data_IF_072785458314
#
_entry.id   IF_072785458314
#
_cell.length_a   1.000
_cell.length_b   1.000
_cell.length_c   1.000
_cell.angle_alpha   90.00
_cell.angle_beta   90.00
_cell.angle_gamma   90.00
#
_symmetry.space_group_name_H-M   'P 1'
#
loop_
_entity.id
_entity.type
_entity.pdbx_description
1 polymer ?
#
# COMPACT_ATOMS: atom_id res chain seq x y z
N UNK A 1 14.41 10.66 53.76
CA UNK A 1 14.78 11.02 52.88
C UNK A 1 15.19 9.71 51.94
N UNK A 2 15.43 8.77 52.58
CA UNK A 2 15.18 7.01 51.47
C UNK A 2 13.96 6.79 51.37
N UNK A 3 12.95 6.54 51.68
CA UNK A 3 11.79 5.95 51.30
C UNK A 3 11.27 6.76 50.16
N UNK A 4 11.28 8.08 49.98
CA UNK A 4 10.68 8.73 49.00
C UNK A 4 11.44 8.54 47.66
N UNK A 5 12.89 8.29 47.95
CA UNK A 5 13.57 8.00 46.63
C UNK A 5 13.14 6.15 45.99
N UNK A 6 12.70 6.01 46.84
CA UNK A 6 11.90 4.52 46.39
C UNK A 6 10.45 4.55 45.99
N UNK A 7 9.59 5.26 46.74
CA UNK A 7 8.31 5.74 46.29
C UNK A 7 8.42 6.42 44.69
N UNK A 8 9.31 7.58 44.79
CA UNK A 8 9.34 8.14 43.48
C UNK A 8 10.09 6.72 42.57
N UNK A 9 10.92 6.13 42.30
CA UNK A 9 11.60 5.44 41.77
C UNK A 9 10.15 4.40 40.84
N UNK A 10 9.28 3.86 42.25
CA UNK A 10 8.14 3.02 41.93
C UNK A 10 7.40 4.01 40.82
N UNK A 11 7.08 5.41 40.93
CA UNK A 11 5.89 5.98 40.25
C UNK A 11 6.65 5.95 38.61
N UNK A 12 7.66 6.31 38.45
CA UNK A 12 8.78 6.53 37.20
C UNK A 12 8.37 5.00 36.48
N UNK A 13 8.36 4.13 37.12
CA UNK A 13 8.48 2.68 36.50
C UNK A 13 7.00 2.37 35.97
N UNK A 14 5.89 2.77 36.62
CA UNK A 14 4.27 2.59 36.48
C UNK A 14 4.39 3.41 35.37
N UNK A 15 5.26 4.26 34.56
CA UNK A 15 4.83 5.46 33.71
C UNK A 15 5.18 4.93 32.41
N UNK A 16 6.09 3.40 32.33
CA UNK A 16 6.64 3.06 31.13
C UNK A 16 4.88 2.69 30.66
N UNK A 17 4.24 3.15 29.51
CA UNK A 17 3.64 2.86 29.05
C UNK A 17 4.08 1.53 27.98
N UNK A 18 3.39 1.08 27.40
CA UNK A 18 3.72 0.05 26.49
C UNK A 18 3.73 0.78 25.24
N UNK A 19 4.64 0.29 24.90
CA UNK A 19 5.31 0.37 23.11
C UNK A 19 4.67 -0.50 22.74
N UNK A 20 3.50 -0.54 21.58
CA UNK A 20 2.69 -0.97 20.93
C UNK A 20 3.88 -1.46 19.84
N UNK A 21 4.65 -2.43 19.87
CA UNK A 21 5.68 -2.57 18.87
C UNK A 21 4.67 -2.95 17.63
N UNK A 22 4.30 -2.22 16.86
CA UNK A 22 3.93 -2.05 15.40
C UNK A 22 4.99 -2.71 14.87
N UNK A 23 5.05 -3.79 14.70
CA UNK A 23 6.36 -4.87 13.61
C UNK A 23 5.59 -4.32 12.51
N UNK A 24 6.78 -3.30 11.85
CA UNK A 24 7.03 -2.67 10.45
C UNK A 24 7.69 -3.78 9.64
N UNK A 25 6.77 -4.42 9.07
CA UNK A 25 7.46 -5.87 8.53
C UNK A 25 8.00 -5.02 6.95
N UNK A 26 8.56 -5.82 6.87
CA UNK A 26 9.58 -5.80 5.60
C UNK A 26 9.03 -6.30 4.66
N UNK A 27 8.07 -7.51 4.79
CA UNK A 27 7.38 -8.22 4.33
C UNK A 27 6.21 -8.02 4.15
N UNK A 28 5.48 -8.51 2.44
CA UNK A 28 4.41 -8.48 1.76
C UNK A 28 3.04 -8.68 2.48
N UNK A 29 2.21 -7.62 3.01
CA UNK A 29 1.03 -7.89 3.59
C UNK A 29 0.03 -8.62 3.15
N UNK A 30 -1.17 -8.97 2.55
CA UNK A 30 -2.21 -9.47 1.75
C UNK A 30 -2.95 -8.72 2.36
N UNK A 31 -3.36 -7.20 1.27
CA UNK A 31 -4.93 -6.41 1.35
C UNK A 31 -6.29 -7.26 1.73
N UNK A 32 -6.56 -7.22 2.87
CA UNK A 32 -7.60 -7.74 3.49
C UNK A 32 -9.45 -6.99 2.36
N UNK A 33 -9.05 -5.35 2.15
CA UNK A 33 -10.01 -5.34 1.71
C UNK A 33 -9.48 -4.41 0.17
N UNK A 34 -9.87 -5.07 -0.50
CA UNK A 34 -9.77 -4.76 -2.33
C UNK A 34 -10.49 -3.75 -2.72
N UNK A 35 -11.75 -3.99 -2.21
CA UNK A 35 -12.92 -2.62 -2.39
C UNK A 35 -12.52 -1.22 -1.61
N UNK A 36 -11.31 -1.45 -0.63
CA UNK A 36 -11.12 0.43 -0.11
C UNK A 36 -10.98 1.31 -0.42
N UNK A 37 -11.59 2.17 -0.38
CA UNK A 37 -11.41 3.65 -1.18
C UNK A 37 -10.10 3.60 -1.59
N UNK A 38 -9.09 3.74 -0.27
CA UNK A 38 -7.57 3.85 -0.52
C UNK A 38 -7.20 3.23 -1.84
N UNK A 39 -7.32 1.68 -2.02
CA UNK A 39 -6.86 0.84 -2.58
C UNK A 39 -7.74 0.31 -3.69
N UNK A 40 -8.87 1.37 -4.26
CA UNK A 40 -9.40 1.58 -5.74
C UNK A 40 -8.23 2.81 -6.33
N UNK A 41 -7.88 4.19 -5.65
CA UNK A 41 -7.50 5.08 -5.56
C UNK A 41 -5.93 4.21 -6.01
N UNK A 42 -4.99 4.04 -5.57
CA UNK A 42 -3.86 3.35 -5.75
C UNK A 42 -4.31 3.03 -7.42
N UNK A 43 -5.20 1.79 -7.73
CA UNK A 43 -5.40 1.02 -8.32
C UNK A 43 -5.62 2.03 -9.96
N UNK A 44 -6.64 2.79 -9.61
CA UNK A 44 -7.04 3.94 -10.70
C UNK A 44 -5.76 4.75 -10.90
N UNK A 45 -5.24 5.12 -10.20
CA UNK A 45 -3.51 6.13 -10.49
C UNK A 45 -2.73 4.95 -11.15
N UNK A 46 -2.73 3.87 -10.90
CA UNK A 46 -1.50 2.87 -11.64
C UNK A 46 -2.08 2.87 -13.66
N UNK A 47 -3.76 2.40 -13.40
CA UNK A 47 -4.28 3.02 -14.63
C UNK A 47 -4.13 3.92 -15.31
N UNK A 48 -3.91 5.21 -14.82
CA UNK A 48 -3.63 6.42 -15.56
C UNK A 48 -2.18 6.68 -16.00
N UNK A 49 -1.76 5.87 -15.86
CA UNK A 49 0.00 5.77 -15.38
C UNK A 49 0.42 4.74 -16.54
N UNK A 50 -0.18 3.81 -16.74
CA UNK A 50 -0.27 2.52 -17.89
C UNK A 50 0.25 3.54 -18.93
N UNK A 51 1.48 3.63 -19.68
CA UNK A 51 1.16 4.39 -21.31
C UNK A 51 0.30 3.35 -22.23
N UNK A 52 -0.85 3.58 -22.03
CA UNK A 52 -1.68 3.05 -23.25
C UNK A 52 -1.99 4.32 -24.57
N UNK A 53 -0.46 3.93 -25.38
CA UNK A 53 -0.94 4.99 -26.44
C UNK A 53 -2.64 5.18 -27.71
N UNK A 54 -3.72 4.89 -27.24
CA UNK A 54 -4.68 4.76 -27.74
C UNK A 54 -5.83 5.12 -26.83
N UNK A 55 -5.88 5.14 -25.67
CA UNK A 55 -7.44 4.95 -24.91
C UNK A 55 -7.51 5.80 -23.70
N UNK A 56 -7.83 7.22 -23.95
CA UNK A 56 -8.29 8.03 -23.23
C UNK A 56 -9.38 7.93 -22.33
N UNK A 57 -10.18 6.62 -22.66
CA UNK A 57 -11.05 6.24 -21.70
C UNK A 57 -10.84 4.59 -21.03
N UNK A 58 -9.51 4.09 -20.73
CA UNK A 58 -9.14 2.99 -20.09
C UNK A 58 -9.32 3.45 -18.74
N UNK A 59 -9.97 2.37 -18.07
CA UNK A 59 -10.65 2.26 -16.91
C UNK A 59 -10.26 0.86 -16.47
N UNK A 60 -10.23 1.61 -14.52
CA UNK A 60 -10.66 -0.08 -14.12
C UNK A 60 -11.46 -0.66 -13.83
N UNK A 61 -11.24 -1.52 -14.05
CA UNK A 61 -12.20 -2.87 -14.30
C UNK A 61 -12.55 -3.37 -13.07
N UNK A 62 -11.34 -3.86 -12.64
CA UNK A 62 -11.16 -5.25 -11.33
C UNK A 62 -9.96 -5.06 -10.65
N UNK A 63 -10.00 -5.47 -9.13
CA UNK A 63 -8.82 -5.91 -8.55
C UNK A 63 -9.07 -7.18 -7.90
N UNK A 64 -7.99 -8.27 -8.36
CA UNK A 64 -8.11 -9.74 -8.12
C UNK A 64 -7.39 -10.23 -6.81
N UNK A 65 -6.52 -9.21 -6.42
CA UNK A 65 -5.42 -9.54 -5.31
C UNK A 65 -4.09 -8.08 -5.22
N UNK A 66 -4.30 -8.04 -4.15
CA UNK A 66 -3.17 -7.20 -3.69
C UNK A 66 -2.46 -7.40 -2.57
N UNK A 67 -1.28 -6.72 -2.46
CA UNK A 67 -0.44 -6.65 -1.39
C UNK A 67 0.49 -5.04 -0.51
N UNK A 68 1.04 -5.02 0.54
CA UNK A 68 1.42 -4.04 0.70
C UNK A 68 2.55 -4.07 1.15
N UNK A 69 3.70 -3.65 1.03
CA UNK A 69 4.82 -3.59 2.33
C UNK A 69 4.70 -2.07 2.48
N UNK A 70 5.40 -1.73 3.86
CA UNK A 70 5.53 -0.59 4.55
C UNK A 70 7.15 -0.41 4.64
N UNK A 71 7.82 0.36 4.33
CA UNK A 71 9.24 0.71 4.57
C UNK A 71 9.62 1.51 5.81
N UNK A 72 10.59 1.38 6.49
CA UNK A 72 10.81 2.15 7.67
C UNK A 72 11.24 3.14 7.64
N UNK A 73 12.06 3.77 6.72
CA UNK A 73 12.73 4.80 6.27
C UNK A 73 12.55 5.45 5.71
N UNK A 74 10.62 6.09 5.80
CA UNK A 74 10.23 7.02 5.19
C UNK A 74 10.31 7.03 3.57
N UNK A 75 10.60 6.01 3.13
CA UNK A 75 10.35 5.44 1.61
C UNK A 75 8.77 5.35 0.95
N UNK A 76 8.05 5.20 1.86
CA UNK A 76 6.55 4.90 1.77
C UNK A 76 5.83 3.61 1.91
N UNK A 77 4.69 3.38 1.46
CA UNK A 77 4.16 2.18 1.16
C UNK A 77 4.07 1.36 -0.32
N UNK A 78 4.60 0.20 -0.88
CA UNK A 78 4.47 -0.44 -2.08
C UNK A 78 3.67 -1.01 -2.02
N UNK A 79 2.39 -0.93 -2.83
CA UNK A 79 1.44 -1.71 -3.29
C UNK A 79 1.89 -2.20 -4.44
N UNK A 80 1.22 -3.80 -4.31
CA UNK A 80 1.52 -4.41 -5.41
C UNK A 80 -0.14 -5.25 -5.44
N UNK A 81 -0.10 -4.84 -7.23
CA UNK A 81 -2.12 -5.36 -7.55
C UNK A 81 -1.62 -6.07 -8.67
N UNK A 82 -2.84 -6.80 -8.64
CA UNK A 82 -3.26 -7.52 -9.50
C UNK A 82 -4.61 -6.99 -10.16
N UNK A 83 -4.62 -6.22 -11.48
CA UNK A 83 -5.90 -5.11 -11.73
C UNK A 83 -6.00 -5.81 -13.54
N UNK A 84 -7.59 -5.22 -13.31
CA UNK A 84 -8.08 -5.56 -14.75
C UNK A 84 -8.60 -4.35 -15.67
N UNK A 85 -7.65 -3.70 -16.17
CA UNK A 85 -8.05 -2.79 -16.63
C UNK A 85 -8.12 -2.29 -18.23
N UNK A 86 -9.05 -1.64 -18.76
CA UNK A 86 -9.86 -2.14 -19.96
C UNK A 86 -10.68 -0.81 -20.81
N UNK A 87 -10.99 -1.09 -22.18
CA UNK A 87 -12.20 0.33 -22.80
C UNK A 87 -13.19 -0.82 -23.43
N UNK A 88 -14.69 -0.71 -22.76
CA UNK A 88 -15.86 -1.31 -23.06
C UNK A 88 -16.09 -2.58 -22.78
N UNK A 89 -15.78 -3.75 -23.45
CA UNK A 89 -15.53 -5.16 -23.39
C UNK A 89 -14.04 -5.71 -23.37
N UNK A 90 -13.22 -5.11 -23.71
CA UNK A 90 -11.84 -5.24 -24.11
C UNK A 90 -11.24 -4.98 -22.55
N UNK A 91 -10.51 -6.16 -21.74
CA UNK A 91 -10.33 -6.06 -20.38
C UNK A 91 -8.52 -6.79 -20.66
N UNK A 92 -7.88 -5.98 -20.10
CA UNK A 92 -6.39 -6.53 -20.02
C UNK A 92 -6.18 -6.42 -18.25
N UNK A 93 -5.32 -7.55 -18.21
CA UNK A 93 -4.70 -7.82 -16.78
C UNK A 93 -3.41 -7.36 -16.77
N UNK A 94 -3.05 -6.80 -15.37
CA UNK A 94 -1.45 -6.11 -15.23
C UNK A 94 -0.95 -6.51 -13.74
N UNK A 95 0.05 -6.96 -13.43
CA UNK A 95 0.89 -7.21 -12.03
C UNK A 95 1.56 -5.72 -11.96
N UNK A 96 0.77 -4.72 -11.12
CA UNK A 96 0.94 -3.24 -11.18
C UNK A 96 2.30 -3.31 -9.81
N UNK A 97 3.05 -2.60 -9.45
CA UNK A 97 3.61 -1.91 -8.27
C UNK A 97 3.25 -0.20 -8.11
N UNK A 98 2.94 -0.06 -7.20
CA UNK A 98 2.84 1.92 -7.09
C UNK A 98 3.85 1.92 -5.92
N UNK A 99 4.03 2.62 -5.90
CA UNK A 99 4.83 3.71 -4.64
C UNK A 99 4.02 4.83 -3.95
N UNK A 100 3.42 4.83 -3.19
CA UNK A 100 2.94 5.79 -2.53
C UNK A 100 3.57 6.48 -1.32
N UNK A 101 4.01 7.67 -1.21
CA UNK A 101 3.91 8.45 -0.34
C UNK A 101 3.72 9.47 0.42
N UNK A 102 3.22 9.63 1.50
CA UNK A 102 2.22 10.53 2.27
C UNK A 102 2.91 11.44 2.97
N UNK A 103 4.11 11.50 3.10
CA UNK A 103 4.86 12.45 3.42
C UNK A 103 5.16 13.53 2.18
N UNK A 104 5.39 12.97 1.57
CA UNK A 104 5.45 13.85 0.21
C UNK A 104 4.59 14.30 -0.67
N UNK A 105 3.59 13.62 -0.19
CA UNK A 105 2.09 13.12 -1.11
C UNK A 105 2.49 13.09 -2.42
N UNK A 106 2.73 12.39 -3.05
CA UNK A 106 3.26 10.98 -4.10
C UNK A 106 2.80 10.21 -4.21
N UNK A 107 2.94 10.02 -5.57
CA UNK A 107 2.44 8.17 -6.29
C UNK A 107 3.33 8.27 -7.60
N UNK A 108 3.61 6.92 -7.87
CA UNK A 108 4.77 6.91 -8.79
C UNK A 108 4.34 4.82 -9.46
N UNK A 109 4.41 4.80 -10.14
CA UNK A 109 3.86 3.56 -10.75
C UNK A 109 5.58 3.05 -10.96
N UNK A 110 5.72 2.22 -10.03
CA UNK A 110 7.03 1.81 -10.13
C UNK A 110 7.15 0.16 -11.37
N UNK A 111 6.49 -0.40 -11.23
CA UNK A 111 6.47 -1.76 -12.24
C UNK A 111 4.89 -1.87 -12.70
N UNK A 112 4.52 -2.20 -14.07
CA UNK A 112 3.62 -2.84 -14.45
C UNK A 112 3.76 -4.09 -15.57
N UNK A 113 3.12 -4.98 -15.58
CA UNK A 113 3.37 -5.47 -16.35
C UNK A 113 1.80 -6.74 -17.18
N UNK A 114 1.73 -6.62 -18.35
CA UNK A 114 0.36 -7.29 -19.19
C UNK A 114 0.95 -8.83 -19.09
N UNK A 115 -0.41 -9.38 -18.37
CA UNK A 115 -0.30 -10.79 -17.53
C UNK A 115 -0.93 -10.92 -19.27
N UNK A 116 -0.69 -12.19 -20.02
CA UNK A 116 -0.94 -13.02 -21.06
C UNK A 116 -2.50 -13.27 -21.13
N UNK A 117 -3.15 -13.03 -22.18
CA UNK A 117 -4.57 -14.30 -21.57
C UNK A 117 -4.39 -15.93 -22.00
N UNK A 118 -4.14 -16.02 -20.48
CA UNK A 118 -4.76 -17.76 -20.60
C UNK A 118 -6.35 -18.04 -21.59
N UNK A 119 -5.57 -18.95 -23.22
CA UNK A 119 -6.73 -19.77 -23.51
C UNK A 119 -7.07 -20.62 -22.50
#
# INVERSE_FOLDING_TARGET
>A
MRLHFIVFLLVVLLTSTIVRNQALSSQWNPIKHLNDKHVIDIATYAVAEIDVPSHKDYKLKSISSGETKTLIDEVGTFYHLKIGAGYKDHVDFYDVIVLENLKYKFKSLIYDELKPRHN
#
